data_IF_114080121149
#
_entry.id   IF_114080121149
#
_cell.length_a   1.000
_cell.length_b   1.000
_cell.length_c   1.000
_cell.angle_alpha   90.00
_cell.angle_beta   90.00
_cell.angle_gamma   90.00
#
_symmetry.space_group_name_H-M   'P 1'
#
loop_
_entity.id
_entity.type
_entity.pdbx_description
1 polymer ?
#
# COMPACT_ATOMS: atom_id res chain seq x y z
N UNK A 1 17.52 -7.33 9.56
CA UNK A 1 17.15 -8.21 8.83
C UNK A 1 16.41 -9.24 8.94
N UNK A 2 16.42 -9.93 10.79
CA UNK A 2 16.01 -10.60 11.42
C UNK A 2 14.21 -10.48 11.43
N UNK A 3 14.08 -8.55 11.89
CA UNK A 3 12.91 -8.18 11.61
C UNK A 3 12.32 -8.37 10.18
N UNK A 4 12.93 -8.23 9.29
CA UNK A 4 12.68 -9.23 8.09
C UNK A 4 11.77 -10.43 7.71
N UNK A 5 12.93 -10.99 8.03
CA UNK A 5 12.70 -12.78 8.14
C UNK A 5 11.48 -12.80 9.15
N UNK A 6 11.17 -12.17 10.38
CA UNK A 6 10.29 -13.13 10.60
C UNK A 6 8.57 -11.73 10.34
N UNK A 7 8.78 -10.77 9.51
CA UNK A 7 7.61 -10.27 8.94
C UNK A 7 7.31 -11.17 7.69
N UNK A 8 7.99 -11.81 7.02
CA UNK A 8 7.68 -12.64 5.93
C UNK A 8 7.07 -13.98 5.99
N UNK A 9 7.83 -14.18 7.67
CA UNK A 9 7.23 -15.40 7.86
C UNK A 9 5.44 -15.10 8.93
N UNK A 10 5.26 -14.27 8.90
CA UNK A 10 3.99 -14.15 8.95
C UNK A 10 3.25 -13.66 7.92
N UNK A 11 3.86 -13.23 6.95
CA UNK A 11 3.05 -12.85 5.66
C UNK A 11 2.93 -13.93 4.96
N UNK A 12 3.62 -14.29 4.93
CA UNK A 12 3.37 -16.07 4.32
C UNK A 12 2.33 -16.80 4.49
N UNK A 13 2.29 -17.18 5.91
CA UNK A 13 1.49 -17.59 6.85
C UNK A 13 0.03 -17.31 6.90
N UNK A 14 0.10 -15.74 6.17
CA UNK A 14 -1.43 -15.15 6.40
C UNK A 14 -1.49 -15.15 4.83
N UNK A 15 -0.77 -16.00 3.33
CA UNK A 15 -1.32 -16.01 2.32
C UNK A 15 -0.65 -14.72 1.65
N UNK A 16 -0.06 -13.48 2.19
CA UNK A 16 0.68 -12.96 1.05
C UNK A 16 1.90 -13.32 0.30
N UNK A 17 1.79 -13.57 -1.05
CA UNK A 17 2.64 -14.29 -1.80
C UNK A 17 3.55 -12.95 -2.51
N UNK A 18 3.21 -11.91 -2.52
CA UNK A 18 3.93 -10.58 -3.27
C UNK A 18 4.61 -9.72 -2.47
N UNK A 19 5.76 -8.82 -2.50
CA UNK A 19 6.00 -7.46 -1.90
C UNK A 19 6.55 -6.40 -3.09
N UNK A 20 6.31 -5.56 -2.72
CA UNK A 20 7.00 -4.84 -3.23
C UNK A 20 8.20 -3.70 -2.94
N UNK A 21 9.43 -3.23 -3.52
CA UNK A 21 10.48 -2.67 -2.57
C UNK A 21 10.73 -1.24 -3.41
N UNK A 22 10.19 -0.67 -2.97
CA UNK A 22 10.45 1.00 -3.26
C UNK A 22 12.32 1.55 -3.82
N UNK A 23 12.42 2.14 -4.68
CA UNK A 23 13.58 2.82 -4.94
C UNK A 23 14.81 2.13 -5.14
N UNK A 24 14.92 0.99 -5.37
CA UNK A 24 15.33 0.18 -5.92
C UNK A 24 17.07 0.86 -6.75
N UNK A 25 16.31 1.62 -7.44
CA UNK A 25 17.18 2.72 -8.71
C UNK A 25 17.09 4.00 -8.36
N UNK A 26 16.35 4.64 -7.22
CA UNK A 26 16.44 6.62 -6.94
C UNK A 26 17.63 5.95 -6.19
N UNK A 27 19.01 7.21 -6.46
CA UNK A 27 20.39 7.22 -5.99
C UNK A 27 20.22 8.97 -6.84
N UNK A 28 21.44 9.58 -5.71
CA UNK A 28 21.56 10.74 -5.68
C UNK A 28 23.04 11.03 -6.66
N UNK A 29 23.55 9.46 -6.96
CA UNK A 29 24.72 9.11 -7.91
C UNK A 29 24.15 9.25 -9.45
N UNK A 30 22.82 9.25 -9.78
CA UNK A 30 22.12 9.02 -10.99
C UNK A 30 22.42 11.15 -11.71
N UNK A 31 22.79 11.10 -12.88
CA UNK A 31 23.18 10.06 -14.07
C UNK A 31 24.33 9.53 -14.40
N UNK A 32 25.61 9.87 -13.58
CA UNK A 32 27.09 9.70 -13.69
C UNK A 32 27.23 8.10 -14.30
N UNK A 33 26.91 7.41 -13.65
CA UNK A 33 26.58 5.98 -13.53
C UNK A 33 25.89 5.43 -12.69
N UNK A 34 24.89 4.17 -13.70
CA UNK A 34 23.69 3.72 -13.57
C UNK A 34 24.32 2.81 -12.86
N UNK A 35 25.07 1.98 -13.26
CA UNK A 35 25.64 0.78 -12.50
C UNK A 35 26.19 0.98 -10.99
N UNK A 36 26.58 1.79 -10.02
CA UNK A 36 26.57 2.78 -8.79
C UNK A 36 25.58 3.44 -8.49
N UNK A 37 24.49 3.43 -9.03
CA UNK A 37 23.61 4.00 -8.48
C UNK A 37 23.24 3.97 -6.64
N UNK A 38 23.46 2.35 -6.98
CA UNK A 38 22.97 1.41 -5.08
C UNK A 38 24.26 1.17 -4.53
N UNK A 39 24.77 1.63 -3.56
CA UNK A 39 26.06 1.59 -2.93
C UNK A 39 26.68 -0.16 -2.64
N UNK A 40 27.47 -0.61 -2.40
CA UNK A 40 27.50 -2.25 -2.33
C UNK A 40 27.01 -2.80 -1.17
N UNK A 41 27.11 -1.94 -0.27
CA UNK A 41 26.66 -2.58 0.89
C UNK A 41 25.39 -2.40 0.98
N UNK A 42 24.24 -1.06 0.65
CA UNK A 42 22.91 -1.24 0.11
C UNK A 42 22.27 -2.50 -0.63
N UNK A 43 23.16 -2.45 -1.82
CA UNK A 43 22.99 -3.65 -2.94
C UNK A 43 22.95 -5.30 -1.90
N UNK A 44 24.01 -5.40 -1.18
CA UNK A 44 24.12 -6.60 -0.07
C UNK A 44 22.82 -6.97 0.67
N UNK A 45 22.35 -5.71 1.19
CA UNK A 45 21.53 -6.10 1.90
C UNK A 45 20.01 -6.18 1.37
N UNK A 46 20.11 -5.41 0.07
CA UNK A 46 18.60 -5.84 -0.58
C UNK A 46 18.57 -7.07 -1.04
N UNK A 47 19.92 -7.50 -1.69
CA UNK A 47 19.62 -8.70 -2.01
C UNK A 47 19.49 -10.07 -0.82
N UNK A 48 19.87 -9.75 0.01
CA UNK A 48 19.29 -10.82 1.59
C UNK A 48 18.10 -10.21 1.75
N UNK A 49 17.37 -9.26 1.93
CA UNK A 49 16.06 -8.95 1.68
C UNK A 49 15.40 -10.28 0.86
N UNK A 50 15.18 -9.58 -0.49
CA UNK A 50 14.80 -10.75 -1.42
C UNK A 50 15.24 -12.08 -1.45
N UNK A 51 15.96 -12.76 -0.80
CA UNK A 51 16.51 -13.91 -0.56
C UNK A 51 15.73 -14.30 0.74
N UNK A 52 15.56 -13.45 1.73
CA UNK A 52 14.75 -13.95 2.82
C UNK A 52 13.24 -14.18 2.18
N UNK A 53 12.58 -13.25 1.19
CA UNK A 53 11.29 -13.11 1.32
C UNK A 53 11.03 -14.54 0.61
N UNK A 54 11.86 -15.16 -0.67
CA UNK A 54 11.80 -16.25 -1.48
C UNK A 54 11.88 -17.34 -0.31
N UNK A 55 12.75 -17.56 0.06
CA UNK A 55 12.41 -18.84 0.76
C UNK A 55 11.47 -18.75 2.02
N UNK A 56 10.84 -17.80 2.05
CA UNK A 56 9.12 -18.63 2.42
C UNK A 56 8.29 -18.11 1.49
N UNK A 57 8.83 -18.63 0.40
CA UNK A 57 7.55 -18.52 -1.34
C UNK A 57 6.98 -17.43 -1.90
N UNK A 58 7.38 -15.95 -1.14
CA UNK A 58 7.13 -14.24 -1.20
C UNK A 58 7.99 -14.31 -2.69
N UNK A 59 7.07 -13.93 -3.67
CA UNK A 59 7.87 -13.34 -4.90
C UNK A 59 8.16 -11.55 -4.50
N UNK A 60 8.92 -11.32 -5.02
CA UNK A 60 9.99 -9.79 -4.79
C UNK A 60 9.45 -8.82 -6.33
N UNK A 61 8.84 -7.73 -6.30
CA UNK A 61 8.60 -6.58 -7.28
C UNK A 61 9.59 -5.66 -6.64
N UNK A 62 9.86 -4.91 -7.86
CA UNK A 62 10.40 -3.28 -7.90
C UNK A 62 9.16 -2.50 -8.25
N UNK A 63 9.08 -1.69 -7.22
CA UNK A 63 8.42 -0.35 -7.32
C UNK A 63 9.01 0.51 -8.39
N UNK A 64 8.20 0.82 -9.60
CA UNK A 64 9.11 1.61 -10.77
C UNK A 64 8.17 2.60 -10.91
N UNK A 65 8.69 3.78 -11.24
CA UNK A 65 7.78 4.95 -11.34
C UNK A 65 7.72 4.89 -13.04
N UNK A 66 6.43 5.01 -13.80
CA UNK A 66 7.21 5.33 -15.22
C UNK A 66 7.02 6.22 -15.66
N UNK A 67 7.99 7.27 -15.95
CA UNK A 67 8.64 8.50 -16.99
C UNK A 67 8.46 9.74 -16.11
N UNK A 68 8.24 9.35 -14.20
CA UNK A 68 7.86 10.36 -13.28
C UNK A 68 8.75 9.69 -12.21
N UNK A 69 8.16 8.74 -10.96
CA UNK A 69 8.55 9.20 -9.83
C UNK A 69 9.94 8.29 -9.85
N UNK A 70 11.12 8.75 -9.15
CA UNK A 70 11.98 8.61 -9.10
C UNK A 70 13.48 8.94 -9.80
N UNK A 71 12.38 9.61 -10.86
CA UNK A 71 13.87 9.93 -11.97
C UNK A 71 14.06 11.73 -11.50
N UNK A 72 14.15 11.95 -10.18
CA UNK A 72 14.41 13.66 -10.36
C UNK A 72 15.69 14.13 -10.36
N UNK A 73 16.75 13.20 -10.30
CA UNK A 73 18.16 13.13 -10.21
C UNK A 73 18.83 13.54 -11.78
N UNK A 74 17.83 12.50 -12.63
CA UNK A 74 18.07 12.32 -14.23
C UNK A 74 17.61 13.52 -14.65
N UNK A 75 16.54 13.78 -13.93
CA UNK A 75 15.85 15.16 -14.78
C UNK A 75 16.66 16.50 -14.44
N UNK A 76 17.27 16.69 -13.46
CA UNK A 76 17.82 17.89 -12.66
C UNK A 76 19.39 17.70 -13.73
N UNK A 77 19.75 16.51 -14.18
CA UNK A 77 20.94 16.60 -14.44
C UNK A 77 20.72 16.67 -16.08
N UNK A 78 19.56 16.31 -16.84
CA UNK A 78 19.02 16.50 -18.34
C UNK A 78 17.95 17.22 -17.74
N UNK A 79 17.98 18.77 -17.97
CA UNK A 79 16.10 19.12 -17.86
C UNK A 79 15.52 19.01 -18.88
N UNK A 80 16.15 18.64 -20.33
CA UNK A 80 15.44 18.59 -21.56
C UNK A 80 14.63 17.28 -21.81
N UNK A 81 15.09 16.37 -20.47
CA UNK A 81 13.81 15.53 -20.63
C UNK A 81 12.45 15.44 -20.23
N UNK A 82 12.35 16.38 -19.39
CA UNK A 82 11.50 17.09 -19.02
C UNK A 82 11.31 18.44 -18.85
N UNK A 83 10.53 19.01 -20.01
CA UNK A 83 10.41 20.42 -20.64
C UNK A 83 8.81 21.21 -19.87
N UNK A 84 8.49 20.90 -19.34
CA UNK A 84 7.14 21.36 -18.36
C UNK A 84 6.85 20.96 -17.14
N UNK A 85 7.82 19.74 -16.36
CA UNK A 85 7.43 19.29 -15.01
C UNK A 85 8.58 18.70 -14.48
N UNK A 86 9.45 19.60 -13.36
CA UNK A 86 10.39 18.89 -12.36
C UNK A 86 10.15 17.90 -12.53
N UNK A 87 9.49 17.16 -12.46
CA UNK A 87 9.27 15.61 -11.98
C UNK A 87 9.02 14.73 -12.86
N UNK A 88 8.38 14.47 -13.97
CA UNK A 88 7.93 13.81 -15.07
C UNK A 88 8.39 14.00 -16.19
N UNK A 89 9.90 12.83 -16.56
CA UNK A 89 10.25 12.79 -18.18
C UNK A 89 8.86 12.85 -19.41
N UNK A 90 9.50 13.41 -20.11
CA UNK A 90 8.86 13.57 -21.75
C UNK A 90 8.33 12.15 -22.23
N UNK A 91 7.43 11.76 -22.39
CA UNK A 91 6.89 10.38 -23.10
C UNK A 91 7.23 10.31 -24.61
N UNK A 92 7.09 11.65 -25.13
CA UNK A 92 7.68 11.72 -26.56
C UNK A 92 8.99 12.35 -26.88
N UNK A 93 9.74 12.14 -25.85
CA UNK A 93 11.70 12.56 -25.82
C UNK A 93 11.97 11.18 -25.98
N UNK A 94 12.62 11.14 -27.09
CA UNK A 94 13.35 9.77 -27.26
C UNK A 94 14.63 9.11 -26.33
N UNK A 95 15.19 10.70 -26.13
CA UNK A 95 16.10 10.51 -24.97
C UNK A 95 15.79 10.41 -23.41
N UNK A 96 14.62 9.99 -23.09
CA UNK A 96 13.56 9.97 -22.01
C UNK A 96 13.37 8.07 -22.10
N UNK A 97 13.05 7.84 -23.25
CA UNK A 97 12.94 6.62 -22.97
C UNK A 97 14.00 5.59 -22.96
N UNK A 98 14.95 5.87 -23.60
CA UNK A 98 16.28 5.73 -23.41
C UNK A 98 16.80 5.68 -21.74
N UNK A 99 16.51 5.84 -21.34
CA UNK A 99 16.21 6.35 -19.43
C UNK A 99 15.39 5.52 -19.12
N UNK A 100 14.31 5.20 -19.91
CA UNK A 100 13.07 4.01 -18.99
C UNK A 100 14.08 2.38 -19.10
N UNK A 101 14.45 2.55 -20.36
CA UNK A 101 15.29 1.23 -20.90
C UNK A 101 16.30 0.89 -19.99
N UNK A 102 16.94 1.91 -19.47
CA UNK A 102 18.76 1.70 -18.60
C UNK A 102 17.97 1.47 -17.38
N UNK A 103 16.77 2.05 -16.72
CA UNK A 103 16.46 2.03 -15.24
C UNK A 103 16.01 0.35 -15.31
N UNK A 104 15.45 0.01 -16.15
CA UNK A 104 14.66 -1.43 -16.64
C UNK A 104 15.41 -2.32 -16.22
N UNK A 105 16.40 -2.55 -17.45
CA UNK A 105 17.52 -3.22 -17.40
C UNK A 105 18.78 -3.48 -15.99
N UNK A 106 18.78 -2.03 -15.65
CA UNK A 106 19.60 -1.58 -14.27
C UNK A 106 19.10 -2.90 -13.35
N UNK A 107 17.44 -2.59 -12.97
CA UNK A 107 16.62 -3.39 -11.95
C UNK A 107 16.76 -4.73 -12.18
N UNK A 108 16.34 -5.40 -13.10
CA UNK A 108 16.00 -6.39 -13.64
C UNK A 108 17.51 -7.42 -13.64
N UNK A 109 18.51 -6.42 -13.87
CA UNK A 109 20.04 -7.44 -14.12
C UNK A 109 20.77 -7.26 -12.72
N UNK A 110 20.46 -6.19 -12.18
CA UNK A 110 21.22 -5.91 -10.61
C UNK A 110 20.57 -6.68 -9.44
N UNK A 111 19.13 -7.30 -9.68
CA UNK A 111 19.04 -7.62 -8.52
C UNK A 111 17.83 -8.89 -8.85
N UNK A 112 17.31 -10.10 -8.33
CA UNK A 112 16.95 -11.20 -8.19
C UNK A 112 15.38 -11.29 -8.53
N UNK A 113 15.36 -10.27 -8.58
CA UNK A 113 13.63 -9.75 -8.90
C UNK A 113 12.44 -10.41 -9.49
N UNK A 114 11.31 -10.75 -8.81
CA UNK A 114 10.61 -11.45 -10.11
C UNK A 114 9.93 -10.71 -11.35
N UNK A 115 9.47 -9.24 -10.81
CA UNK A 115 9.11 -8.08 -11.48
C UNK A 115 9.19 -6.76 -10.94
N UNK A 116 7.44 -6.25 -11.72
CA UNK A 116 8.02 -4.51 -11.01
C UNK A 116 6.28 -4.73 -11.09
N UNK A 117 5.74 -3.24 -9.86
CA UNK A 117 4.81 -2.44 -9.51
C UNK A 117 4.75 -1.63 -10.09
N UNK A 118 4.18 -1.23 -11.48
CA UNK A 118 4.41 0.30 -11.57
C UNK A 118 3.65 0.79 -11.52
N UNK A 119 3.60 2.66 -11.47
CA UNK A 119 3.38 3.50 -10.98
C UNK A 119 3.58 5.06 -12.00
N UNK A 120 2.54 5.36 -12.52
CA UNK A 120 2.94 6.70 -13.68
C UNK A 120 2.10 7.79 -13.49
N UNK A 121 1.81 7.91 -12.82
CA UNK A 121 0.70 9.68 -12.21
C UNK A 121 1.13 9.88 -10.54
N UNK A 122 1.98 9.18 -9.87
CA UNK A 122 2.40 9.46 -8.94
C UNK A 122 2.77 11.54 -8.63
N UNK A 123 3.65 11.64 -9.76
CA UNK A 123 4.01 12.84 -10.04
C UNK A 123 3.63 13.86 -11.16
N UNK A 124 2.34 13.34 -11.64
CA UNK A 124 2.13 13.72 -12.20
C UNK A 124 2.37 13.38 -13.91
N UNK A 125 2.21 14.10 -14.95
CA UNK A 125 2.88 13.93 -16.41
C UNK A 125 3.46 15.17 -17.18
N UNK A 126 4.33 14.70 -18.78
CA UNK A 126 4.69 15.97 -19.27
C UNK A 126 3.70 16.79 -20.02
N UNK A 127 3.25 17.71 -20.20
CA UNK A 127 2.36 18.63 -20.82
C UNK A 127 2.91 19.64 -22.22
N UNK A 128 4.37 18.82 -22.85
CA UNK A 128 4.26 19.34 -23.70
C UNK A 128 3.48 19.50 -25.31
N UNK A 129 3.42 20.23 -26.00
CA UNK A 129 2.34 20.06 -27.05
C UNK A 129 2.50 18.63 -27.47
N UNK A 130 3.07 17.88 -27.56
CA UNK A 130 2.77 16.12 -27.99
C UNK A 130 1.83 15.43 -26.84
N UNK A 131 2.58 15.40 -25.67
CA UNK A 131 2.02 14.92 -24.90
C UNK A 131 0.70 15.52 -24.43
N UNK A 132 0.40 16.71 -24.87
CA UNK A 132 -0.93 17.54 -24.30
C UNK A 132 -2.05 16.62 -25.48
N UNK A 133 -1.85 16.11 -26.34
CA UNK A 133 -2.64 15.44 -27.59
C UNK A 133 -3.39 14.32 -27.05
N UNK A 134 -2.97 13.65 -25.94
CA UNK A 134 -3.98 12.75 -24.93
C UNK A 134 -4.43 13.28 -23.66
N UNK A 135 -5.42 12.65 -23.63
CA UNK A 135 -6.35 12.38 -22.27
C UNK A 135 -5.07 11.86 -21.61
N UNK A 136 -5.38 12.44 -20.09
CA UNK A 136 -4.73 11.63 -18.76
C UNK A 136 -4.83 10.31 -18.70
N UNK A 137 -5.55 9.94 -18.95
CA UNK A 137 -5.99 8.13 -19.15
C UNK A 137 -5.00 7.67 -20.20
N UNK A 138 -5.31 7.86 -21.32
CA UNK A 138 -4.44 7.62 -22.51
C UNK A 138 -3.38 7.72 -22.57
N UNK A 139 -2.61 9.18 -22.07
CA UNK A 139 -1.27 9.15 -21.47
C UNK A 139 -0.21 8.14 -21.13
N UNK A 140 -1.31 7.65 -20.15
CA UNK A 140 -0.49 7.03 -18.85
C UNK A 140 -0.94 5.38 -19.23
N UNK A 141 -1.99 4.98 -19.95
CA UNK A 141 -1.85 3.99 -20.87
C UNK A 141 -0.63 4.01 -21.68
N UNK A 142 -0.51 4.69 -22.50
CA UNK A 142 0.52 4.88 -23.65
C UNK A 142 1.53 4.24 -23.10
N UNK A 143 2.31 5.04 -22.02
CA UNK A 143 3.51 4.71 -21.49
C UNK A 143 3.84 3.39 -20.17
N UNK A 144 2.72 3.16 -19.41
CA UNK A 144 2.42 2.05 -19.21
C UNK A 144 2.31 0.71 -20.15
N UNK A 145 1.43 0.23 -21.33
CA UNK A 145 2.17 -0.06 -22.53
C UNK A 145 3.24 -0.16 -22.81
N UNK A 146 3.93 0.62 -23.47
CA UNK A 146 5.29 0.73 -24.05
C UNK A 146 6.16 0.21 -22.54
N UNK A 147 6.66 0.23 -21.61
CA UNK A 147 6.90 0.00 -20.95
C UNK A 147 7.12 -1.99 -20.57
N UNK A 148 5.54 -2.02 -20.41
CA UNK A 148 4.90 -3.18 -20.31
C UNK A 148 5.97 -4.28 -21.45
N UNK A 149 5.43 -3.91 -22.48
CA UNK A 149 6.26 -4.55 -23.77
C UNK A 149 7.25 -4.79 -23.94
N UNK A 150 8.07 -3.23 -23.43
CA UNK A 150 9.78 -3.66 -23.36
C UNK A 150 10.67 -4.63 -22.53
N UNK A 151 9.77 -4.80 -21.59
CA UNK A 151 9.72 -5.84 -20.32
C UNK A 151 9.64 -6.79 -20.61
N UNK A 152 8.31 -7.21 -21.12
CA UNK A 152 8.16 -8.82 -22.24
C UNK A 152 8.79 -9.05 -23.23
N UNK A 153 9.05 -8.42 -23.93
CA UNK A 153 10.73 -8.29 -24.93
C UNK A 153 11.46 -9.11 -24.20
N UNK A 154 12.54 -8.17 -23.48
CA UNK A 154 13.83 -8.11 -23.20
C UNK A 154 13.83 -8.79 -21.21
N UNK A 155 12.74 -9.66 -21.13
CA UNK A 155 13.22 -9.69 -19.88
C UNK A 155 11.62 -10.88 -19.63
N UNK A 156 11.33 -11.52 -20.20
CA UNK A 156 10.54 -12.60 -20.52
C UNK A 156 10.16 -13.58 -19.40
N UNK A 157 8.70 -13.48 -18.71
CA UNK A 157 8.71 -14.31 -17.42
C UNK A 157 8.24 -13.24 -16.38
N UNK A 158 9.00 -11.80 -16.36
CA UNK A 158 8.80 -11.05 -15.29
C UNK A 158 7.06 -11.01 -15.07
N UNK A 159 7.07 -10.67 -13.41
CA UNK A 159 5.74 -9.76 -13.16
C UNK A 159 5.38 -8.42 -13.73
N UNK A 160 4.47 -8.06 -14.41
CA UNK A 160 3.82 -7.00 -14.82
C UNK A 160 2.56 -6.64 -13.87
N UNK A 161 2.72 -5.70 -12.45
CA UNK A 161 1.91 -4.90 -11.92
C UNK A 161 1.54 -3.11 -12.05
N UNK A 162 0.37 -3.00 -12.37
CA UNK A 162 0.31 -1.51 -12.40
C UNK A 162 -0.59 -0.96 -11.25
N UNK A 163 -0.04 -0.53 -10.82
CA UNK A 163 -1.02 0.64 -9.09
C UNK A 163 -1.26 1.93 -10.49
N UNK A 164 -2.56 1.94 -9.80
CA UNK A 164 -3.07 3.41 -10.20
C UNK A 164 -3.31 4.71 -9.76
N UNK A 165 -2.47 4.58 -8.95
CA UNK A 165 -1.87 5.63 -7.95
C UNK A 165 -1.73 7.42 -8.64
N UNK A 166 -2.94 8.09 -8.33
CA UNK A 166 -2.52 9.57 -8.84
C UNK A 166 -3.10 9.17 -10.71
N UNK A 167 -4.10 7.90 -10.87
CA UNK A 167 -4.94 7.86 -12.03
C UNK A 167 -6.22 8.85 -11.69
N UNK A 168 -6.47 9.27 -13.11
CA UNK A 168 -7.73 9.86 -12.80
C UNK A 168 -8.55 8.50 -13.33
N UNK A 169 -9.60 7.50 -12.10
CA UNK A 169 -10.59 6.39 -12.73
C UNK A 169 -11.87 6.52 -12.14
N UNK A 170 -12.53 6.13 -12.43
CA UNK A 170 -13.86 6.01 -11.79
C UNK A 170 -15.02 7.22 -13.06
N UNK A 171 -14.59 7.48 -13.89
CA UNK A 171 -15.04 7.57 -15.16
C UNK A 171 -15.18 6.37 -16.41
N UNK A 172 -16.24 6.64 -17.20
CA UNK A 172 -16.47 5.65 -18.60
C UNK A 172 -15.52 5.89 -19.51
N UNK A 173 -14.88 6.87 -19.45
CA UNK A 173 -14.51 7.58 -20.70
C UNK A 173 -12.84 6.90 -20.09
N UNK A 174 -12.26 6.87 -19.16
CA UNK A 174 -10.99 6.20 -18.54
C UNK A 174 -11.15 4.52 -18.80
N UNK A 175 -12.32 4.19 -19.03
CA UNK A 175 -12.35 2.37 -19.31
C UNK A 175 -11.33 2.01 -20.55
N UNK A 176 -11.74 2.58 -21.58
CA UNK A 176 -10.71 1.91 -22.73
C UNK A 176 -8.72 1.83 -22.36
N UNK A 177 -8.90 2.99 -21.69
CA UNK A 177 -7.48 3.36 -21.45
C UNK A 177 -6.60 2.29 -20.43
N UNK A 178 -7.58 1.79 -19.61
CA UNK A 178 -7.03 0.85 -18.78
C UNK A 178 -7.32 -0.21 -18.92
N UNK A 179 -8.48 -0.58 -20.31
CA UNK A 179 -8.20 -2.68 -20.97
C UNK A 179 -7.17 -2.20 -21.30
N UNK A 180 -6.47 -1.17 -22.50
CA UNK A 180 -5.05 -1.05 -22.86
C UNK A 180 -4.27 -1.85 -21.92
N UNK A 181 -4.10 -1.04 -20.27
CA UNK A 181 -2.90 -1.72 -19.75
C UNK A 181 -3.16 -2.65 -19.31
N UNK A 182 -4.31 -3.41 -18.95
CA UNK A 182 -5.08 -4.61 -18.69
C UNK A 182 -4.65 -5.70 -19.35
N UNK A 183 -4.47 -5.88 -20.56
CA UNK A 183 -3.72 -6.80 -21.91
C UNK A 183 -2.25 -6.79 -21.42
N UNK A 184 -1.70 -6.36 -20.67
CA UNK A 184 -0.31 -5.98 -20.91
C UNK A 184 0.54 -6.14 -19.46
N UNK A 185 -0.53 -6.13 -18.43
CA UNK A 185 0.00 -6.41 -16.79
C UNK A 185 -0.82 -7.58 -16.80
N UNK A 186 0.14 -8.47 -15.90
CA UNK A 186 -0.60 -9.50 -15.01
C UNK A 186 -1.69 -8.98 -14.07
N UNK A 187 -1.71 -7.88 -12.98
CA UNK A 187 -2.65 -7.46 -12.22
C UNK A 187 -2.30 -6.00 -12.18
N UNK A 188 -4.03 -5.65 -12.13
CA UNK A 188 -3.91 -3.64 -11.76
C UNK A 188 -4.26 -3.82 -10.49
N UNK A 189 -4.04 -2.61 -10.04
CA UNK A 189 -4.46 -2.08 -8.78
C UNK A 189 -5.12 -1.23 -8.49
N UNK A 190 -6.48 -0.68 -8.17
CA UNK A 190 -6.79 0.45 -8.03
C UNK A 190 -6.47 1.26 -6.57
N UNK A 191 -6.19 2.35 -6.72
CA UNK A 191 -5.55 3.01 -5.71
C UNK A 191 -6.62 3.62 -5.16
N UNK A 192 -8.09 3.78 -5.67
CA UNK A 192 -8.64 4.77 -5.00
C UNK A 192 -9.57 3.85 -4.05
N UNK A 193 -9.76 2.43 -4.33
CA UNK A 193 -10.40 1.70 -3.29
C UNK A 193 -12.18 1.91 -3.81
N UNK A 194 -12.84 0.62 -2.92
CA UNK A 194 -13.95 0.97 -3.61
C UNK A 194 -15.25 2.01 -3.40
N UNK A 195 -14.93 3.16 -2.70
CA UNK A 195 -15.78 4.22 -2.69
C UNK A 195 -15.58 5.92 -3.48
N UNK A 196 -14.86 5.73 -3.98
CA UNK A 196 -14.23 6.86 -5.19
C UNK A 196 -14.87 6.62 -6.54
N UNK A 197 -15.20 5.28 -6.99
CA UNK A 197 -15.98 5.29 -8.25
C UNK A 197 -17.43 6.08 -8.47
N UNK A 198 -17.49 6.72 -9.23
CA UNK A 198 -18.36 7.58 -9.28
C UNK A 198 -20.09 7.12 -9.54
N UNK A 199 -19.66 5.77 -10.43
CA UNK A 199 -21.25 4.72 -10.82
C UNK A 199 -21.30 3.73 -9.97
N UNK A 200 -21.82 3.28 -9.35
CA UNK A 200 -22.07 2.03 -8.57
C UNK A 200 -22.22 0.84 -10.37
N UNK A 201 -21.85 -0.01 -10.15
CA UNK A 201 -21.32 -1.00 -10.63
C UNK A 201 -20.13 -1.02 -12.09
N UNK A 202 -19.70 0.61 -12.14
CA UNK A 202 -18.94 0.96 -12.94
C UNK A 202 -17.50 -0.08 -12.83
N UNK A 203 -17.11 -0.21 -11.53
CA UNK A 203 -15.90 -1.21 -10.45
C UNK A 203 -16.56 -2.59 -11.59
N UNK A 204 -16.89 -3.12 -11.27
CA UNK A 204 -17.67 -4.23 -11.83
C UNK A 204 -17.70 -4.99 -13.21
N UNK A 205 -18.25 -3.73 -14.11
CA UNK A 205 -18.27 -3.47 -15.28
C UNK A 205 -16.08 -3.51 -15.84
N UNK A 206 -15.91 -2.87 -15.02
CA UNK A 206 -14.57 -2.61 -15.75
C UNK A 206 -13.87 -4.36 -15.32
N UNK A 207 -13.57 -4.65 -14.21
CA UNK A 207 -13.17 -5.90 -13.89
C UNK A 207 -13.23 -6.58 -14.76
N UNK A 208 -15.09 -7.25 -15.32
CA UNK A 208 -15.17 -7.99 -16.17
C UNK A 208 -14.69 -7.76 -17.56
N UNK A 209 -14.16 -6.63 -17.72
CA UNK A 209 -13.59 -6.14 -19.14
C UNK A 209 -11.68 -6.36 -19.04
N UNK A 210 -11.31 -6.48 -18.18
CA UNK A 210 -10.18 -6.14 -17.79
C UNK A 210 -9.17 -7.88 -17.74
N UNK A 211 -8.56 -7.82 -18.66
CA UNK A 211 -7.69 -9.11 -19.01
C UNK A 211 -6.61 -9.88 -18.06
N UNK A 212 -6.29 -8.86 -17.00
CA UNK A 212 -5.19 -9.26 -16.25
C UNK A 212 -6.42 -9.68 -14.46
N UNK A 213 -5.69 -10.21 -13.61
CA UNK A 213 -6.14 -9.52 -12.54
C UNK A 213 -6.92 -8.27 -11.71
N UNK A 214 -7.64 -8.16 -11.71
CA UNK A 214 -8.05 -6.86 -10.76
C UNK A 214 -8.19 -6.48 -8.80
N UNK A 215 -7.28 -5.72 -8.68
CA UNK A 215 -7.08 -5.51 -7.01
C UNK A 215 -7.34 -4.01 -6.70
N UNK A 216 -7.40 -4.12 -5.21
CA UNK A 216 -7.41 -2.30 -5.17
C UNK A 216 -6.22 -2.63 -3.54
N UNK A 217 -5.75 -1.22 -3.22
CA UNK A 217 -5.25 -0.93 -2.01
C UNK A 217 -5.93 -1.40 -0.93
N UNK A 218 -5.45 -2.38 0.02
CA UNK A 218 -5.88 -3.24 1.13
C UNK A 218 -6.50 -2.15 2.12
N UNK A 219 -7.57 -2.80 2.37
CA UNK A 219 -8.65 -1.62 3.58
C UNK A 219 -9.22 -0.94 2.67
N UNK A 220 -10.16 -0.05 3.05
CA UNK A 220 -10.68 1.34 2.82
C UNK A 220 -9.44 1.77 3.47
N UNK A 221 -9.32 3.26 2.01
CA UNK A 221 -8.31 4.09 2.10
C UNK A 221 -8.58 5.03 3.25
N UNK A 222 -8.63 4.45 4.54
CA UNK A 222 -8.80 5.26 6.14
C UNK A 222 -7.47 5.66 5.96
N UNK A 223 -8.16 6.74 5.97
CA UNK A 223 -7.47 8.15 5.94
C UNK A 223 -7.25 8.82 7.69
N UNK A 224 -6.11 8.79 7.75
CA UNK A 224 -4.76 8.82 7.29
C UNK A 224 -4.43 7.73 7.82
N UNK A 225 -4.19 6.55 7.04
CA UNK A 225 -3.69 5.54 7.29
C UNK A 225 -2.15 5.59 6.48
N UNK A 226 -1.78 7.03 6.62
CA UNK A 226 -0.37 7.13 6.45
C UNK A 226 0.05 5.52 6.94
N UNK A 227 0.04 4.80 6.50
CA UNK A 227 0.48 2.99 6.97
C UNK A 227 1.97 3.39 7.72
N UNK A 228 2.94 3.93 7.15
CA UNK A 228 4.14 4.03 7.31
C UNK A 228 4.28 5.03 8.66
N UNK A 229 3.48 5.12 9.17
CA UNK A 229 3.62 5.90 10.64
C UNK A 229 2.94 5.42 11.58
N UNK A 230 2.00 4.37 11.26
CA UNK A 230 1.07 4.01 12.64
C UNK A 230 1.64 2.97 13.19
N UNK A 231 3.13 2.81 13.81
CA UNK A 231 3.66 2.01 14.90
C UNK A 231 3.23 2.20 16.13
N UNK A 232 2.87 3.84 16.65
CA UNK A 232 2.58 4.13 17.45
C UNK A 232 0.96 4.45 17.76
N UNK A 233 -0.23 3.91 17.05
CA UNK A 233 -1.30 4.27 17.09
C UNK A 233 -2.00 2.96 16.60
N UNK A 234 -2.82 2.51 17.49
CA UNK A 234 -3.99 1.42 17.24
C UNK A 234 -4.78 2.25 16.84
N UNK A 235 -5.36 1.16 15.40
CA UNK A 235 -5.82 2.15 14.91
C UNK A 235 -6.25 0.70 13.51
N UNK A 236 -7.45 0.01 14.30
CA UNK A 236 -7.51 -1.50 13.81
C UNK A 236 -8.87 -0.71 12.84
N UNK A 237 -8.83 -1.45 11.20
CA UNK A 237 -9.99 -1.09 10.58
C UNK A 237 -10.47 -2.36 10.07
N UNK A 238 -10.94 -3.06 10.97
CA UNK A 238 -11.81 -4.39 10.65
C UNK A 238 -12.76 -4.93 10.10
N UNK A 239 -13.80 -4.21 10.28
CA UNK A 239 -14.91 -4.27 9.66
C UNK A 239 -15.38 -3.60 8.38
N UNK A 240 -14.01 -2.33 7.92
CA UNK A 240 -14.09 -2.00 6.75
C UNK A 240 -13.51 -2.68 5.44
N UNK A 241 -12.26 -3.03 6.47
CA UNK A 241 -11.83 -4.19 5.95
C UNK A 241 -12.09 -5.57 5.30
N UNK A 242 -13.08 -6.24 6.17
CA UNK A 242 -13.80 -7.17 5.88
C UNK A 242 -14.81 -6.67 5.01
N UNK A 243 -15.69 -5.43 4.87
CA UNK A 243 -16.62 -5.28 3.70
C UNK A 243 -16.04 -5.39 2.59
N UNK A 244 -14.87 -4.37 2.77
CA UNK A 244 -14.44 -3.61 1.58
C UNK A 244 -13.56 -4.91 0.36
N UNK A 245 -13.33 -6.18 1.14
CA UNK A 245 -12.90 -7.56 0.34
C UNK A 245 -13.98 -8.63 0.16
N UNK A 246 -14.72 -8.03 0.85
CA UNK A 246 -16.32 -8.64 0.61
C UNK A 246 -17.12 -7.64 -0.63
N UNK A 247 -17.04 -7.29 -1.33
CA UNK A 247 -17.48 -6.05 -2.05
C UNK A 247 -16.55 -6.34 -2.83
N UNK A 248 -15.09 -6.38 -2.97
CA UNK A 248 -14.16 -6.35 -4.25
C UNK A 248 -14.46 -8.03 -4.95
N UNK A 249 -14.33 -8.76 -4.26
CA UNK A 249 -14.68 -10.03 -4.60
C UNK A 249 -15.99 -10.12 -5.56
N UNK A 250 -17.32 -9.66 -5.23
CA UNK A 250 -18.46 -9.87 -5.24
C UNK A 250 -18.00 -8.82 -6.44
N UNK A 251 -17.64 -8.33 -6.95
CA UNK A 251 -17.68 -7.81 -8.17
C UNK A 251 -16.47 -8.00 -9.09
N UNK A 252 -15.79 -9.06 -8.44
CA UNK A 252 -15.02 -10.22 -9.29
C UNK A 252 -13.19 -10.20 -8.84
N UNK A 253 -12.88 -8.86 -8.43
CA UNK A 253 -11.52 -8.70 -8.07
C UNK A 253 -10.88 -9.76 -7.10
N UNK A 254 -9.50 -9.41 -7.51
CA UNK A 254 -8.84 -11.21 -6.57
C UNK A 254 -7.72 -10.55 -5.60
N UNK A 255 -7.10 -9.11 -5.63
CA UNK A 255 -6.04 -8.97 -5.16
C UNK A 255 -6.18 -7.62 -4.19
N UNK A 256 -5.23 -7.36 -3.07
CA UNK A 256 -4.93 -6.21 -2.37
C UNK A 256 -3.34 -6.00 -2.74
N UNK A 257 -3.37 -5.00 -2.42
CA UNK A 257 -2.21 -4.75 -2.04
C UNK A 257 -2.04 -3.81 -0.67
N UNK A 258 -0.69 -3.66 -0.02
CA UNK A 258 -1.11 -3.15 1.35
C UNK A 258 0.41 -2.57 1.02
N UNK A 259 0.36 -1.09 2.07
CA UNK A 259 1.38 -0.61 2.58
C UNK A 259 1.96 -0.48 3.68
N UNK A 260 3.30 -1.07 4.16
CA UNK A 260 3.49 -1.73 5.36
C UNK A 260 5.16 -1.15 5.67
N UNK A 261 5.54 -0.73 6.60
CA UNK A 261 7.08 -1.06 7.28
C UNK A 261 6.71 -2.43 7.81
N UNK A 262 7.88 -2.44 9.13
CA UNK A 262 7.92 -3.53 9.76
C UNK A 262 6.73 -3.61 10.99
N UNK A 263 5.52 -4.60 10.91
CA UNK A 263 4.62 -5.06 12.03
C UNK A 263 5.20 -5.14 13.18
N UNK A 264 4.94 -3.76 13.48
CA UNK A 264 4.93 -4.24 15.28
C UNK A 264 3.56 -3.42 15.79
N UNK A 265 2.91 -3.15 15.50
CA UNK A 265 1.38 -2.60 15.66
C UNK A 265 0.31 -3.78 15.98
N UNK A 266 -0.15 -4.08 16.90
CA UNK A 266 -1.52 -4.90 17.33
C UNK A 266 -2.25 -4.58 16.34
N UNK A 267 -2.57 -3.50 15.94
CA UNK A 267 -3.64 -2.64 15.13
C UNK A 267 -3.23 -3.34 13.97
N UNK A 268 -2.11 -3.25 13.36
CA UNK A 268 -1.51 -3.61 11.91
C UNK A 268 -2.03 -4.81 11.51
N UNK A 269 -1.47 -5.57 12.71
CA UNK A 269 -1.21 -7.54 12.82
C UNK A 269 -2.43 -7.84 12.64
N UNK A 270 -3.46 -7.56 13.09
CA UNK A 270 -5.00 -8.26 13.37
C UNK A 270 -5.49 -8.20 11.83
N UNK A 271 -5.75 -6.58 11.19
CA UNK A 271 -6.32 -6.23 10.11
C UNK A 271 -5.50 -7.03 8.96
N UNK A 272 -4.10 -7.69 8.84
CA UNK A 272 -3.95 -8.00 8.36
C UNK A 272 -4.14 -9.87 8.41
N UNK A 273 -4.44 -10.07 9.12
CA UNK A 273 -4.77 -11.51 9.84
C UNK A 273 -6.35 -11.55 8.88
N UNK A 274 -6.83 -10.93 9.42
CA UNK A 274 -8.06 -10.89 8.46
C UNK A 274 -8.19 -10.70 7.01
N UNK A 275 -7.28 -9.73 6.92
CA UNK A 275 -7.36 -9.89 5.03
C UNK A 275 -6.71 -10.91 4.40
N UNK A 276 -5.49 -11.69 5.04
CA UNK A 276 -5.36 -13.19 4.31
C UNK A 276 -6.60 -13.67 4.44
N UNK A 277 -7.34 -14.10 5.82
CA UNK A 277 -8.31 -15.03 5.71
C UNK A 277 -9.56 -14.30 4.76
N UNK A 278 -9.53 -13.50 4.32
CA UNK A 278 -10.76 -12.60 3.60
C UNK A 278 -10.51 -12.98 2.09
N UNK A 279 -9.04 -13.23 1.88
CA UNK A 279 -8.48 -12.95 0.49
C UNK A 279 -8.82 -14.37 -0.16
N UNK A 280 -8.60 -15.44 1.26
CA UNK A 280 -8.38 -16.62 0.30
C UNK A 280 -9.66 -17.33 0.41
N UNK A 281 -10.57 -16.57 1.34
CA UNK A 281 -12.40 -17.17 1.52
C UNK A 281 -13.47 -15.94 1.62
N UNK A 282 -13.10 -15.37 0.70
CA UNK A 282 -14.17 -14.03 0.19
C UNK A 282 -15.52 -14.08 0.47
N UNK A 283 -15.94 -15.24 0.84
CA UNK A 283 -17.56 -15.83 0.32
C UNK A 283 -17.64 -16.12 2.19
N UNK A 284 -16.72 -15.97 3.14
CA UNK A 284 -17.06 -16.49 4.67
C UNK A 284 -17.57 -15.57 5.06
N UNK A 285 -18.22 -15.27 6.04
CA UNK A 285 -18.66 -13.50 6.91
C UNK A 285 -17.12 -13.27 7.13
N UNK A 286 -17.03 -12.25 7.24
CA UNK A 286 -16.00 -11.31 7.85
C UNK A 286 -15.58 -11.78 9.29
N UNK A 287 -16.72 -11.63 10.06
CA UNK A 287 -17.23 -11.61 11.35
C UNK A 287 -16.40 -12.90 11.88
N UNK A 288 -16.85 -14.14 11.37
CA UNK A 288 -15.94 -15.46 11.01
C UNK A 288 -14.34 -15.50 11.10
N UNK A 289 -13.94 -14.62 10.25
CA UNK A 289 -12.27 -14.76 10.08
C UNK A 289 -11.77 -13.64 11.14
N UNK A 290 -12.68 -12.57 11.52
CA UNK A 290 -11.76 -11.70 12.48
C UNK A 290 -12.51 -12.92 13.91
N UNK A 291 -13.07 -13.25 14.10
CA UNK A 291 -12.95 -14.44 15.47
C UNK A 291 -11.58 -15.04 15.35
N UNK A 292 -11.47 -15.88 14.25
CA UNK A 292 -10.55 -17.29 14.16
C UNK A 292 -9.15 -16.06 13.77
N UNK A 293 -9.16 -15.06 13.28
CA UNK A 293 -7.38 -14.00 13.57
C UNK A 293 -7.49 -13.92 14.72
N UNK A 294 -8.54 -13.40 16.08
CA UNK A 294 -8.13 -13.11 17.34
C UNK A 294 -7.78 -14.58 17.99
N UNK A 295 -8.19 -15.20 17.78
CA UNK A 295 -7.76 -16.71 18.32
C UNK A 295 -5.98 -17.25 18.05
N UNK A 296 -6.17 -17.09 17.06
CA UNK A 296 -4.74 -17.32 16.64
C UNK A 296 -3.31 -16.12 16.85
N UNK A 297 -4.10 -14.53 17.23
CA UNK A 297 -3.09 -13.56 17.63
C UNK A 297 -2.85 -13.58 18.75
N UNK A 298 -4.16 -13.54 19.64
CA UNK A 298 -4.12 -13.44 20.75
C UNK A 298 -4.04 -14.43 22.03
N UNK A 299 -4.33 -16.14 21.16
CA UNK A 299 -4.61 -17.24 21.86
C UNK A 299 -5.57 -17.40 23.48
N UNK A 300 -6.13 -16.79 22.84
CA UNK A 300 -7.55 -16.38 24.08
C UNK A 300 -7.93 -17.77 24.80
N UNK A 301 -7.93 -17.71 26.32
CA UNK A 301 -7.94 -19.32 27.01
C UNK A 301 -9.83 -19.73 26.56
N UNK A 302 -10.50 -18.53 26.17
CA UNK A 302 -12.47 -19.62 26.42
C UNK A 302 -12.79 -18.39 25.17
N UNK A 303 -13.55 -18.82 24.93
CA UNK A 303 -15.20 -18.13 23.96
C UNK A 303 -15.20 -16.59 24.76
N UNK A 304 -15.70 -16.33 25.88
CA UNK A 304 -15.73 -15.31 26.43
C UNK A 304 -14.89 -13.95 26.55
N UNK A 305 -13.32 -14.69 26.13
CA UNK A 305 -12.14 -13.56 25.91
C UNK A 305 -12.27 -13.40 24.34
N UNK A 306 -12.34 -14.72 24.01
CA UNK A 306 -12.28 -14.31 22.68
C UNK A 306 -13.16 -13.17 22.05
N UNK A 307 -14.35 -12.99 22.33
CA UNK A 307 -15.47 -12.25 22.52
C UNK A 307 -15.40 -10.81 22.86
N UNK A 308 -14.93 -10.73 24.01
CA UNK A 308 -14.79 -9.56 24.59
C UNK A 308 -13.81 -8.86 23.74
N UNK A 309 -12.35 -9.38 23.27
CA UNK A 309 -11.01 -8.55 22.66
C UNK A 309 -11.96 -8.17 21.61
N UNK A 310 -12.72 -9.34 20.65
CA UNK A 310 -13.24 -8.90 19.59
C UNK A 310 -14.38 -7.58 19.73
N UNK A 311 -14.90 -7.53 20.62
CA UNK A 311 -15.57 -6.40 20.54
C UNK A 311 -15.05 -5.02 21.32
N UNK A 312 -13.93 -5.10 21.80
CA UNK A 312 -12.95 -3.95 22.05
C UNK A 312 -12.50 -3.60 20.87
N UNK A 313 -11.77 -4.07 19.27
CA UNK A 313 -10.99 -4.63 18.68
C UNK A 313 -11.64 -3.41 18.14
N UNK A 314 -13.60 -3.39 17.66
CA UNK A 314 -14.45 -3.19 16.83
C UNK A 314 -15.02 -1.94 17.58
N UNK A 315 -14.91 -1.46 19.08
CA UNK A 315 -14.62 -0.36 19.36
C UNK A 315 -13.96 0.49 19.38
N UNK A 316 -12.59 0.17 19.12
CA UNK A 316 -11.55 1.30 18.88
C UNK A 316 -11.67 1.60 17.05
N UNK A 317 -12.06 0.96 16.28
CA UNK A 317 -12.66 1.53 14.90
C UNK A 317 -13.83 2.03 14.90
N UNK A 318 -14.64 2.10 15.69
CA UNK A 318 -16.06 2.83 15.62
C UNK A 318 -15.63 4.07 16.51
N UNK A 319 -14.43 4.11 17.40
CA UNK A 319 -14.78 5.38 17.66
C UNK A 319 -13.73 6.41 16.88
N UNK A 320 -13.03 5.49 16.35
CA UNK A 320 -12.10 6.73 15.22
C UNK A 320 -12.87 7.18 14.27
N UNK A 321 -13.98 5.88 13.41
CA UNK A 321 -14.08 6.75 12.42
C UNK A 321 -15.95 7.47 12.84
N UNK A 322 -16.34 7.56 14.09
CA UNK A 322 -17.29 8.35 14.95
C UNK A 322 -16.86 10.01 15.07
N UNK A 323 -15.43 9.88 15.60
CA UNK A 323 -14.84 11.54 15.76
C UNK A 323 -14.00 11.99 14.53
N UNK A 324 -13.14 11.04 14.01
CA UNK A 324 -12.06 11.22 12.98
C UNK A 324 -12.73 11.98 11.90
N UNK A 325 -13.07 12.65 11.12
CA UNK A 325 -13.81 12.90 9.78
C UNK A 325 -12.75 12.10 8.58
N UNK A 326 -13.40 11.54 7.69
CA UNK A 326 -13.13 10.69 6.69
C UNK A 326 -12.18 11.68 5.92
N UNK A 327 -12.42 13.11 5.57
CA UNK A 327 -11.33 14.12 4.42
C UNK A 327 -9.87 14.56 5.18
N UNK A 328 -9.46 14.12 6.43
CA UNK A 328 -8.65 14.52 7.31
C UNK A 328 -7.51 13.82 6.23
N UNK A 329 -7.53 12.88 5.41
CA UNK A 329 -6.69 12.47 4.77
C UNK A 329 -6.43 12.64 3.54
N UNK A 330 -6.99 13.75 2.79
CA UNK A 330 -6.73 14.35 1.45
C UNK A 330 -5.85 15.58 2.12
N UNK A 331 -5.53 16.00 2.86
CA UNK A 331 -4.55 17.05 4.14
C UNK A 331 -4.06 16.50 4.52
N UNK A 332 -2.86 15.18 4.16
CA UNK A 332 -1.80 15.03 4.59
C UNK A 332 -0.79 15.27 3.81
N UNK A 333 0.26 16.44 4.73
CA UNK A 333 1.11 16.05 3.80
C UNK A 333 1.89 15.21 4.08
N UNK A 334 2.89 14.44 2.84
CA UNK A 334 3.69 13.43 2.81
C UNK A 334 5.45 14.09 3.40
N UNK A 335 5.58 15.19 3.64
CA UNK A 335 6.42 15.90 3.98
C UNK A 335 6.80 15.72 5.53
N UNK A 336 6.39 15.13 6.69
CA UNK A 336 6.68 14.51 7.48
C UNK A 336 6.98 12.73 7.96
N UNK A 337 6.85 12.28 6.63
CA UNK A 337 7.44 10.99 6.19
C UNK A 337 8.58 10.75 6.31
N UNK A 338 9.75 11.90 5.56
CA UNK A 338 10.99 11.81 5.68
C UNK A 338 12.00 12.29 7.09
N UNK A 339 11.05 12.47 7.68
CA UNK A 339 11.87 12.88 9.22
C UNK A 339 11.88 11.98 10.36
N UNK A 340 12.78 12.05 11.30
CA UNK A 340 12.92 10.45 12.05
C UNK A 340 11.90 11.02 13.14
N UNK A 341 10.96 11.25 12.86
CA UNK A 341 9.47 11.15 14.43
C UNK A 341 9.07 9.95 13.75
N UNK A 342 9.08 9.64 14.99
CA UNK A 342 8.31 8.07 15.09
C UNK A 342 6.43 8.41 15.54
N UNK A 343 5.55 7.59 14.88
CA UNK A 343 4.72 7.81 15.62
C UNK A 343 3.55 8.86 14.09
N UNK A 344 1.89 8.84 14.61
CA UNK A 344 1.26 10.10 13.88
C UNK A 344 1.56 11.15 13.77
N UNK A 345 1.29 11.62 12.88
CA UNK A 345 1.99 13.36 12.57
C UNK A 345 0.99 13.98 13.59
N UNK A 346 2.14 14.97 14.35
CA UNK A 346 1.23 15.63 14.76
C UNK A 346 0.37 16.78 14.92
N UNK A 347 0.46 16.85 13.12
CA UNK A 347 -0.52 17.84 12.82
C UNK A 347 -1.98 17.20 12.67
N UNK A 348 -2.55 15.60 12.49
CA UNK A 348 -3.05 15.31 12.53
C UNK A 348 -4.58 15.65 13.79
N UNK A 349 -3.48 15.74 15.06
CA UNK A 349 -4.35 16.05 16.41
C UNK A 349 -4.41 17.50 16.10
N UNK A 350 -3.74 18.00 15.89
CA UNK A 350 -3.71 20.01 15.63
C UNK A 350 -4.87 20.37 14.87
N UNK A 351 -5.34 19.10 13.53
CA UNK A 351 -6.23 19.25 13.30
C UNK A 351 -7.69 18.32 13.61
N UNK A 352 -8.00 18.48 14.75
CA UNK A 352 -8.94 17.59 16.16
C UNK A 352 -9.70 19.01 16.14
N UNK A 353 -10.71 19.27 15.88
CA UNK A 353 -11.57 20.33 16.90
C UNK A 353 -11.18 19.43 18.83
N UNK A 354 -11.51 20.50 19.71
CA UNK A 354 -11.24 20.08 20.97
C UNK A 354 -11.99 18.93 21.40
N UNK A 355 -13.88 19.11 20.98
CA UNK A 355 -14.86 17.75 20.99
C UNK A 355 -14.57 16.74 20.10
N UNK A 356 -13.68 16.60 18.66
CA UNK A 356 -13.40 15.37 18.30
C UNK A 356 -12.40 14.99 19.25
N UNK A 357 -11.31 15.55 19.64
CA UNK A 357 -10.49 15.13 20.53
C UNK A 357 -10.34 14.03 22.14
N UNK A 358 -11.67 15.02 22.65
CA UNK A 358 -11.98 14.90 23.88
C UNK A 358 -12.69 13.39 23.86
N UNK A 359 -13.73 13.39 22.29
CA UNK A 359 -14.54 12.40 22.36
C UNK A 359 -14.02 11.64 22.58
N UNK A 360 -13.19 11.15 20.66
CA UNK A 360 -12.38 10.26 20.77
C UNK A 360 -11.45 9.56 21.31
N UNK A 361 -10.65 10.58 22.63
CA UNK A 361 -9.86 10.28 23.97
C UNK A 361 -10.49 9.38 24.83
N UNK A 362 -12.21 9.46 25.10
CA UNK A 362 -13.28 9.22 26.01
C UNK A 362 -13.32 7.39 25.72
N UNK A 363 -13.75 7.38 24.18
CA UNK A 363 -14.01 5.92 24.12
C UNK A 363 -12.64 5.24 23.70
N UNK A 364 -11.39 5.21 24.02
CA UNK A 364 -10.25 5.02 23.71
C UNK A 364 -10.03 4.78 25.82
N UNK A 365 -10.04 5.78 26.36
CA UNK A 365 -9.95 5.38 27.44
C UNK A 365 -10.77 4.64 28.13
N UNK A 366 -12.14 4.91 27.85
CA UNK A 366 -12.98 3.23 28.41
C UNK A 366 -12.94 2.22 27.68
N UNK A 367 -12.05 1.71 26.48
CA UNK A 367 -11.68 0.33 26.15
C UNK A 367 -10.22 -0.24 27.12
N UNK A 368 -9.52 0.39 27.28
CA UNK A 368 -8.10 0.47 28.44
C UNK A 368 -8.46 -1.02 29.47
N UNK A 369 -9.47 -0.61 30.23
CA UNK A 369 -9.76 -1.33 31.52
C UNK A 369 -9.97 -2.66 30.76
N UNK A 370 -10.76 -2.85 30.04
CA UNK A 370 -11.14 -4.31 29.09
C UNK A 370 -10.27 -5.10 28.70
N UNK A 371 -8.56 -4.43 27.70
CA UNK A 371 -7.62 -5.12 27.79
C UNK A 371 -6.99 -5.20 28.88
N UNK A 372 -6.94 -4.49 29.92
CA UNK A 372 -5.83 -4.41 31.10
C UNK A 372 -6.51 -6.38 32.29
N UNK A 373 -7.61 -6.02 32.07
CA UNK A 373 -8.19 -7.76 32.35
C UNK A 373 -8.19 -9.07 31.90
N UNK A 374 -7.81 -8.29 30.05
CA UNK A 374 -7.71 -9.54 29.43
C UNK A 374 -6.46 -10.26 29.42
N UNK A 375 -5.02 -9.86 29.95
CA UNK A 375 -3.97 -9.77 30.13
C UNK A 375 -3.75 -11.11 30.75
N UNK A 376 -4.57 -11.68 31.82
CA UNK A 376 -4.49 -13.00 32.58
C UNK A 376 -5.27 -13.91 31.32
N UNK A 377 -6.22 -13.58 30.81
CA UNK A 377 -7.33 -14.31 29.97
C UNK A 377 -6.33 -14.89 28.80
N UNK A 378 -4.99 -14.27 28.00
CA UNK A 378 -4.68 -14.75 26.48
C UNK A 378 -2.97 -15.75 26.73
N UNK A 379 -3.07 -16.69 25.93
CA UNK A 379 -1.50 -17.28 25.95
C UNK A 379 -0.51 -16.28 25.28
N UNK A 380 -1.12 -15.05 24.64
CA UNK A 380 -0.12 -14.42 24.01
C UNK A 380 -0.55 -12.74 24.79
N UNK A 381 0.01 -12.75 25.80
CA UNK A 381 -0.40 -11.40 27.18
C UNK A 381 0.87 -10.43 26.16
N UNK A 382 1.40 -10.26 25.52
CA UNK A 382 2.48 -9.64 25.33
C UNK A 382 1.47 -8.56 24.01
N UNK A 383 0.87 -8.99 23.24
CA UNK A 383 0.54 -8.63 22.30
C UNK A 383 -0.96 -7.52 22.48
N UNK A 384 -1.54 -8.17 23.88
CA UNK A 384 -2.30 -7.17 24.53
C UNK A 384 -1.77 -5.72 25.61
N UNK A 385 -0.95 -6.34 26.18
CA UNK A 385 -0.03 -5.48 26.33
C UNK A 385 0.47 -4.18 25.36
N UNK A 386 1.07 -4.62 24.31
CA UNK A 386 1.29 -3.67 23.44
C UNK A 386 0.39 -2.94 22.80
N UNK A 387 -0.86 -3.45 22.69
CA UNK A 387 -2.22 -3.12 22.35
C UNK A 387 -2.49 -1.94 23.68
N UNK A 388 -2.30 -2.37 24.81
CA UNK A 388 -2.67 -1.07 25.81
C UNK A 388 -1.36 0.10 25.65
N UNK A 389 -0.34 -0.05 25.52
CA UNK A 389 0.93 0.69 25.44
C UNK A 389 0.87 1.78 23.82
N UNK A 390 0.18 1.17 22.62
CA UNK A 390 -0.88 2.27 22.00
C UNK A 390 -1.71 2.83 22.24
N UNK A 391 -2.76 2.55 22.56
CA UNK A 391 -3.19 2.65 23.10
C UNK A 391 -3.24 4.12 23.94
N UNK A 392 -2.52 4.32 24.68
CA UNK A 392 -2.00 4.97 25.85
C UNK A 392 -1.28 6.17 25.19
N UNK A 393 -0.42 5.48 23.96
CA UNK A 393 0.15 5.93 23.17
C UNK A 393 -1.18 7.59 22.56
N UNK A 394 -1.81 6.99 21.54
CA UNK A 394 -2.82 7.29 21.44
C UNK A 394 -3.20 8.56 22.11
N UNK A 395 -3.92 8.50 23.54
CA UNK A 395 -3.87 9.33 24.60
C UNK A 395 -3.48 10.46 24.82
N UNK A 396 -1.95 10.18 24.88
CA UNK A 396 -0.96 11.14 25.12
C UNK A 396 -0.91 11.82 24.03
N UNK A 397 -1.23 11.56 23.11
CA UNK A 397 -1.34 12.44 21.27
C UNK A 397 -2.12 13.23 21.43
N UNK A 398 -3.35 12.83 21.91
CA UNK A 398 -4.68 13.63 21.89
C UNK A 398 -4.82 14.75 23.11
N UNK A 399 -4.16 14.72 23.90
CA UNK A 399 -3.97 15.60 25.51
C UNK A 399 -3.32 17.12 24.92
#
# INVERSE_FOLDING_TARGET
>A
LEDYRRQYELLARLGFNEISIWGLYVSDAWPLDITSCVPPDRGRRVEKLIEAAHRHGIKVLSGLGVYSWGFREIIKAHPKLAPTSPYAMCASDPDAWLWMEKVIDFVFSRFPIDGVSMQSADQGRCECPKCSEYSTAEYHALINVRVSEYIRAQWSGKIIGVNSWGLPLGDEASVPSLQKIGKMADYFIDARGAQQWEHEGLRRRLIASMACDFGTIGGPQVEPPQHWRRDRWFLPTLRRTGEHIAALAADGGRACEYFFHIIANPGDEICLRLAGKMLNAPRVAWQKHLHEAVEEMFEPRNEQATGEITRLLLRCEEAYFKYLPSNISGTISLEPLVGDRPGPPIYLTERLTADQRSGYGAELEAVVPGFERLVAEVGQPEKIRTTIACLKSVLADLR
#
